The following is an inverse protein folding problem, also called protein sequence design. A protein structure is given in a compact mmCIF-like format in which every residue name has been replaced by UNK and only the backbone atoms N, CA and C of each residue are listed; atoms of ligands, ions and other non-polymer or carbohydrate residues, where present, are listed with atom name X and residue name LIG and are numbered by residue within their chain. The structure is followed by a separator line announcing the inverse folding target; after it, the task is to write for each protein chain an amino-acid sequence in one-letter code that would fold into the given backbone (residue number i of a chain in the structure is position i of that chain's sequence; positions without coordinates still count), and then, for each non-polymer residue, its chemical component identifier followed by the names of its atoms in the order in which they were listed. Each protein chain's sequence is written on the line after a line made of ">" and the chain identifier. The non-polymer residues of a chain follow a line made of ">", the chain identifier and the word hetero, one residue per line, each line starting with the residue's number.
data_IF_893135385797
#
_entry.id   IF_893135385797
#
_cell.length_a   1.000
_cell.length_b   1.000
_cell.length_c   1.000
_cell.angle_alpha   90.00
_cell.angle_beta   90.00
_cell.angle_gamma   90.00
#
_symmetry.space_group_name_H-M   'P 1'
#
loop_
_entity.id
_entity.type
_entity.pdbx_description
1 polymer ?
#
# COMPACT_ATOMS: atom_id res chain seq x y z
N UNK A 1 -12.82 14.83 5.67
CA UNK A 1 -12.45 13.34 5.31
C UNK A 1 -12.64 12.88 4.04
N UNK A 2 -11.14 12.53 3.83
CA UNK A 2 -10.74 12.44 2.03
C UNK A 2 -10.27 10.16 2.78
N UNK A 3 -10.81 9.85 1.45
CA UNK A 3 -10.20 8.59 1.17
C UNK A 3 -9.80 8.42 0.07
N UNK A 4 -8.17 7.93 -0.47
CA UNK A 4 -8.02 7.96 -1.13
C UNK A 4 -7.45 6.15 -1.92
N UNK A 5 -7.68 5.76 -2.80
CA UNK A 5 -8.02 4.76 -3.51
C UNK A 5 -7.06 4.15 -4.74
N UNK A 6 -6.39 3.31 -4.61
CA UNK A 6 -5.46 3.17 -6.20
C UNK A 6 -5.12 1.57 -6.11
N UNK A 7 -4.93 1.44 -7.53
CA UNK A 7 -4.50 0.12 -7.73
C UNK A 7 -3.09 0.07 -8.39
N UNK A 8 -2.45 -0.83 -7.92
CA UNK A 8 -0.83 -1.00 -8.32
C UNK A 8 -0.32 -1.81 -9.26
N UNK A 9 0.20 -2.23 -10.21
CA UNK A 9 0.83 -3.60 -10.98
C UNK A 9 2.10 -3.70 -10.78
N UNK A 10 2.46 -4.01 -9.36
CA UNK A 10 4.30 -4.28 -9.45
C UNK A 10 4.54 -4.92 -10.58
N UNK A 11 6.43 -4.29 -10.89
CA UNK A 11 7.39 -5.34 -11.36
C UNK A 11 7.24 -6.70 -11.59
N UNK A 12 7.09 -7.71 -11.92
CA UNK A 12 7.27 -9.41 -11.42
C UNK A 12 8.63 -9.66 -10.64
N UNK A 13 9.81 -9.17 -10.80
CA UNK A 13 10.80 -9.74 -9.76
C UNK A 13 10.91 -8.29 -9.23
N UNK A 14 9.97 -7.14 -8.94
CA UNK A 14 10.41 -6.19 -7.81
C UNK A 14 9.00 -6.53 -6.72
N UNK A 15 8.19 -7.15 -6.53
CA UNK A 15 7.29 -7.30 -5.82
C UNK A 15 7.63 -7.44 -4.71
N UNK A 16 8.42 -8.11 -3.76
CA UNK A 16 8.79 -7.91 -2.54
C UNK A 16 9.43 -6.92 -2.09
N UNK A 17 9.94 -6.88 -3.15
CA UNK A 17 11.01 -5.00 -2.80
C UNK A 17 9.99 -3.79 -3.07
N UNK A 18 8.96 -3.62 -3.03
CA UNK A 18 7.66 -3.15 -3.62
C UNK A 18 7.00 -3.11 -2.01
N UNK A 19 6.69 -4.28 -1.94
CA UNK A 19 5.87 -4.39 -0.50
C UNK A 19 6.58 -4.10 0.84
N UNK A 20 8.25 -4.94 0.64
CA UNK A 20 8.68 -4.05 1.94
C UNK A 20 9.22 -2.43 2.18
N UNK A 21 9.48 -1.65 0.98
CA UNK A 21 9.05 -0.58 1.17
C UNK A 21 7.55 0.05 1.60
N UNK A 22 6.56 -0.33 0.68
CA UNK A 22 5.64 -0.17 1.64
C UNK A 22 5.31 -0.35 3.21
N UNK A 23 6.10 -1.38 3.62
CA UNK A 23 5.16 -1.47 5.27
C UNK A 23 6.10 0.01 5.32
N UNK A 24 7.34 0.40 5.23
CA UNK A 24 7.63 1.98 5.80
C UNK A 24 6.66 3.02 5.95
N UNK A 25 5.97 3.48 5.46
CA UNK A 25 5.05 4.39 4.91
C UNK A 25 4.15 4.20 6.02
N UNK A 26 3.99 3.29 6.85
CA UNK A 26 2.82 3.23 8.04
C UNK A 26 3.41 4.20 9.56
N UNK A 27 4.37 3.84 9.62
CA UNK A 27 5.25 4.85 10.81
C UNK A 27 5.08 6.00 10.29
N UNK A 28 5.51 6.32 9.05
CA UNK A 28 5.83 7.66 8.36
C UNK A 28 4.64 8.78 8.44
N UNK A 29 3.16 8.01 8.50
CA UNK A 29 1.71 8.14 7.26
C UNK A 29 1.70 8.63 10.03
N UNK A 30 1.90 8.15 10.77
CA UNK A 30 0.65 7.79 12.07
C UNK A 30 1.37 9.05 12.84
N UNK A 31 2.41 9.68 12.41
CA UNK A 31 2.97 11.04 12.90
C UNK A 31 1.81 12.28 12.31
N UNK A 32 1.27 11.92 10.99
CA UNK A 32 0.71 13.38 10.27
C UNK A 32 -0.90 13.42 10.75
N UNK A 33 -0.50 14.97 10.80
CA UNK A 33 -2.39 15.81 10.90
C UNK A 33 -3.15 15.16 10.56
N UNK A 34 -4.47 14.41 10.88
CA UNK A 34 -5.34 13.81 9.97
C UNK A 34 -5.20 12.70 9.50
N UNK A 35 -4.03 12.19 9.81
CA UNK A 35 -4.06 10.64 9.68
C UNK A 35 -4.74 9.55 10.50
N UNK A 36 -5.53 8.71 9.74
CA UNK A 36 -6.79 7.86 10.26
C UNK A 36 -6.24 6.45 10.04
N UNK A 37 -5.84 5.87 8.85
CA UNK A 37 -5.61 4.54 8.51
C UNK A 37 -5.07 4.60 7.30
N UNK A 38 -3.89 3.21 6.76
CA UNK A 38 -3.61 3.01 5.33
C UNK A 38 -4.24 1.68 5.52
N UNK A 39 -4.44 0.71 4.57
CA UNK A 39 -4.86 -0.49 4.12
C UNK A 39 -4.74 -0.77 3.16
N UNK A 40 -3.96 -2.36 2.83
CA UNK A 40 -3.42 -2.33 1.52
C UNK A 40 -4.36 -4.27 1.68
N UNK A 41 -4.65 -4.10 -0.08
CA UNK A 41 -5.73 -5.31 -0.29
C UNK A 41 -4.76 -6.09 -1.69
N UNK A 42 -4.98 -7.19 -1.61
CA UNK A 42 -4.69 -7.95 -2.73
C UNK A 42 -5.58 -8.74 -3.55
N UNK A 43 -5.90 -8.60 -5.20
CA UNK A 43 -6.76 -8.87 -6.13
C UNK A 43 -7.46 -10.14 -5.73
N UNK A 44 -8.58 -10.59 -5.60
CA UNK A 44 -9.11 -11.91 -5.41
C UNK A 44 -9.34 -12.69 -6.57
N UNK A 45 -9.42 -11.63 -8.10
CA UNK A 45 -9.90 -12.48 -9.13
C UNK A 45 -8.33 -12.07 -9.80
N UNK A 46 -7.33 -11.81 -9.72
CA UNK A 46 -5.71 -11.97 -10.17
C UNK A 46 -4.61 -12.21 -8.89
N UNK A 47 -4.97 -13.00 -8.15
CA UNK A 47 -4.01 -13.11 -7.17
C UNK A 47 -2.28 -12.85 -7.59
N UNK A 48 -1.08 -12.48 -7.04
CA UNK A 48 0.16 -12.16 -7.13
C UNK A 48 0.43 -10.88 -8.19
N UNK A 49 -0.93 -10.50 -8.94
CA UNK A 49 -0.95 -9.19 -9.79
C UNK A 49 0.29 -8.24 -8.90
#
# INVERSE_FOLDING_TARGET
>A
MIAVIFEVEPHPDRRDAYLDQAQHLRPLLEGMDGFISIERFESLTQPGK
#
